data_IF_032019880013
#
_entry.id   IF_032019880013
#
_cell.length_a   1.000
_cell.length_b   1.000
_cell.length_c   1.000
_cell.angle_alpha   90.00
_cell.angle_beta   90.00
_cell.angle_gamma   90.00
#
_symmetry.space_group_name_H-M   'P 1'
#
loop_
_entity.id
_entity.type
_entity.pdbx_description
1 polymer ?
#
# COMPACT_ATOMS: atom_id res chain seq x y z
N UNK A 1 12.00 -5.80 9.73
CA UNK A 1 11.96 -4.37 9.39
C UNK A 1 10.51 -3.84 10.11
N UNK A 2 9.75 -3.12 10.97
CA UNK A 2 8.88 -3.21 11.54
C UNK A 2 7.92 -2.60 10.55
N UNK A 3 6.11 -2.96 11.15
CA UNK A 3 5.33 -2.49 10.28
C UNK A 3 5.50 -1.15 9.92
N UNK A 4 5.30 -0.39 11.14
CA UNK A 4 5.03 1.62 11.29
C UNK A 4 6.34 1.95 10.34
N UNK A 5 7.83 0.88 10.51
CA UNK A 5 8.71 1.64 9.76
C UNK A 5 8.13 1.77 7.98
N UNK A 6 7.82 0.51 7.63
CA UNK A 6 7.61 0.16 6.51
C UNK A 6 6.06 1.44 5.74
N UNK A 7 5.29 1.76 6.59
CA UNK A 7 4.92 2.55 6.62
C UNK A 7 5.04 3.66 6.25
N UNK A 8 6.34 3.98 7.18
CA UNK A 8 6.37 5.50 7.26
C UNK A 8 7.32 5.95 5.87
N UNK A 9 7.95 4.59 5.30
CA UNK A 9 8.91 4.58 3.97
C UNK A 9 8.34 4.63 2.88
N UNK A 10 7.03 4.08 2.56
CA UNK A 10 6.06 4.04 1.98
C UNK A 10 5.39 5.96 1.89
N UNK A 11 4.91 6.14 2.96
CA UNK A 11 4.35 7.61 3.34
C UNK A 11 5.18 8.38 2.69
N UNK A 12 6.77 8.41 3.09
CA UNK A 12 7.77 9.43 2.26
C UNK A 12 7.57 9.21 0.86
N UNK A 13 7.50 7.88 -0.13
CA UNK A 13 7.82 7.91 -1.32
C UNK A 13 6.37 8.24 -1.81
N UNK A 14 5.16 8.43 -1.36
CA UNK A 14 3.79 8.40 -2.23
C UNK A 14 3.35 9.47 -1.38
N UNK A 15 3.46 9.91 -0.62
CA UNK A 15 2.66 10.80 0.35
C UNK A 15 1.73 10.29 0.96
N UNK A 16 1.40 11.19 2.35
CA UNK A 16 0.49 10.85 3.00
C UNK A 16 -1.38 10.76 2.43
N UNK A 17 -1.37 11.50 1.53
CA UNK A 17 -2.84 11.76 0.72
C UNK A 17 -2.98 10.32 0.09
N UNK A 18 -2.11 9.83 -0.12
CA UNK A 18 -2.53 8.24 -0.70
C UNK A 18 -1.89 7.44 -0.34
N UNK A 19 -2.43 7.18 1.20
CA UNK A 19 -2.01 5.94 2.18
C UNK A 19 -3.25 6.09 2.97
N UNK A 20 -4.39 4.67 2.97
CA UNK A 20 -5.45 4.86 3.66
C UNK A 20 -4.62 3.38 4.91
N UNK A 21 -4.75 4.06 6.17
CA UNK A 21 -4.62 3.38 7.04
C UNK A 21 -5.72 2.51 8.01
N UNK A 22 -6.56 3.91 7.76
CA UNK A 22 -7.85 3.68 8.41
C UNK A 22 -8.67 2.45 8.41
N UNK A 23 -8.66 1.55 9.21
CA UNK A 23 -9.74 0.11 9.17
C UNK A 23 -11.48 0.29 8.49
N UNK A 24 -11.83 1.26 9.18
CA UNK A 24 -13.13 1.62 8.64
C UNK A 24 -13.08 1.83 6.77
N UNK A 25 -11.75 3.07 6.65
CA UNK A 25 -12.13 3.29 5.35
C UNK A 25 -11.23 2.24 4.12
N UNK A 26 -10.51 1.26 4.78
CA UNK A 26 -9.86 0.08 3.80
C UNK A 26 -11.17 -1.36 3.70
N UNK A 27 -12.09 -1.24 4.53
CA UNK A 27 -12.87 -2.69 4.65
C UNK A 27 -13.28 -2.68 3.32
N UNK A 28 -13.41 -1.31 2.16
CA UNK A 28 -14.04 -1.45 1.01
C UNK A 28 -13.17 -2.15 -0.15
N UNK A 29 -12.06 -1.70 0.45
CA UNK A 29 -10.71 -2.62 -0.49
C UNK A 29 -9.97 -4.22 -0.03
N UNK A 30 -10.65 -4.15 1.10
CA UNK A 30 -10.14 -5.56 2.10
C UNK A 30 -11.26 -6.81 1.76
N UNK A 31 -12.36 -6.60 1.39
CA UNK A 31 -13.99 -7.48 0.79
C UNK A 31 -13.67 -7.63 -0.60
N UNK A 32 -13.38 -8.92 -1.39
CA UNK A 32 -13.33 -9.27 -2.37
C UNK A 32 -15.07 -9.08 -3.09
N UNK A 33 -14.91 -8.81 -4.65
CA UNK A 33 -16.24 -8.43 -4.78
C UNK A 33 -17.16 -10.01 -5.50
N UNK A 34 -16.03 -11.08 -5.18
CA UNK A 34 -17.23 -12.23 -5.14
C UNK A 34 -17.21 -13.14 -3.66
N UNK A 35 -15.76 -13.45 -3.37
CA UNK A 35 -15.73 -13.77 -1.89
C UNK A 35 -14.33 -13.46 -1.26
N UNK A 36 -14.44 -13.11 0.04
CA UNK A 36 -12.99 -13.45 0.42
C UNK A 36 -12.68 -11.82 1.29
N UNK A 37 -12.62 -11.94 2.62
CA UNK A 37 -11.70 -10.74 3.19
C UNK A 37 -10.53 -11.07 3.92
N UNK A 38 -9.45 -10.10 4.15
CA UNK A 38 -8.18 -10.10 4.28
C UNK A 38 -7.84 -8.97 4.90
N UNK A 39 -6.69 -9.19 6.03
CA UNK A 39 -6.68 -7.72 7.06
C UNK A 39 -5.07 -7.60 5.71
N UNK A 40 -5.69 -6.07 5.21
CA UNK A 40 -4.39 -5.21 4.58
C UNK A 40 -4.13 -4.61 5.94
N UNK A 41 -2.85 -3.84 6.21
CA UNK A 41 -1.70 -3.19 7.06
C UNK A 41 -2.15 -1.85 6.30
N UNK A 42 -2.06 -1.77 5.21
CA UNK A 42 -2.46 0.05 4.61
C UNK A 42 -2.79 -0.20 3.03
N UNK A 43 -3.95 0.43 2.76
CA UNK A 43 -3.77 0.93 1.25
C UNK A 43 -3.30 1.73 0.47
N UNK A 44 -2.69 1.67 -0.42
CA UNK A 44 -2.02 2.61 -0.90
C UNK A 44 -2.58 2.87 -2.43
N UNK A 45 -3.08 4.37 -2.50
CA UNK A 45 -3.58 4.73 -4.20
C UNK A 45 -2.74 5.27 -4.17
N UNK A 46 -1.84 5.42 -5.39
CA UNK A 46 -0.80 6.42 -5.95
C UNK A 46 -1.17 7.21 -7.14
N UNK A 47 -0.83 8.58 -7.11
CA UNK A 47 -1.29 9.36 -8.08
C UNK A 47 -1.25 9.53 -9.34
N UNK A 48 0.04 8.62 -9.52
CA UNK A 48 0.92 8.66 -10.53
C UNK A 48 1.49 7.45 -11.11
N UNK A 49 1.37 7.36 -12.82
CA UNK A 49 2.10 6.02 -12.92
C UNK A 49 3.48 5.72 -12.08
N UNK A 50 4.42 6.60 -12.21
CA UNK A 50 5.83 6.51 -11.67
C UNK A 50 5.77 6.51 -10.29
N UNK A 51 4.66 6.87 -9.04
CA UNK A 51 4.52 6.79 -7.81
C UNK A 51 4.06 5.01 -7.70
N UNK A 52 3.43 4.17 -8.58
CA UNK A 52 3.21 2.78 -8.76
C UNK A 52 4.15 2.00 -9.26
N UNK A 53 4.85 2.32 -10.07
CA UNK A 53 5.96 1.62 -10.41
C UNK A 53 7.45 1.77 -9.61
N UNK A 54 7.36 2.70 -8.53
CA UNK A 54 8.38 2.75 -7.67
C UNK A 54 7.97 1.64 -6.78
N UNK A 55 6.92 1.55 -6.36
CA UNK A 55 6.02 -0.01 -5.53
C UNK A 55 6.04 -1.14 -5.79
N UNK A 56 5.94 -0.96 -7.50
CA UNK A 56 5.67 -2.18 -7.95
C UNK A 56 7.42 -2.89 -8.41
N UNK A 57 8.50 -2.22 -7.82
CA UNK A 57 9.40 -2.44 -8.89
C UNK A 57 9.67 -3.96 -8.08
N UNK A 58 10.17 -5.37 -9.00
CA UNK A 58 10.16 -5.95 -8.54
C UNK A 58 12.01 -6.05 -7.50
N UNK A 59 12.24 -6.53 -6.35
CA UNK A 59 13.28 -6.51 -5.69
C UNK A 59 14.23 -7.51 -6.42
N UNK A 60 14.50 -7.88 -7.72
CA UNK A 60 15.48 -8.57 -8.12
C UNK A 60 16.48 -7.47 -8.59
N UNK A 61 17.06 -7.52 -7.18
CA UNK A 61 17.92 -7.05 -7.08
C UNK A 61 19.25 -8.54 -8.03
N UNK A 62 19.43 -8.18 -9.15
CA UNK A 62 20.14 -9.75 -9.55
C UNK A 62 21.60 -9.45 -8.88
N UNK A 63 22.19 -10.30 -8.02
CA UNK A 63 23.51 -10.47 -7.68
C UNK A 63 23.66 -11.85 -7.01
#
# INVERSE_FOLDING_TARGET
>A
MNASQLISSLTQTVGEKYIITDPAKTEQYRQGYRFGEGKALAVVRPGSILEMWKFCRPASKRT
#
